data_IF_488116297152
#
_entry.id   IF_488116297152
#
_cell.length_a   1.000
_cell.length_b   1.000
_cell.length_c   1.000
_cell.angle_alpha   90.00
_cell.angle_beta   90.00
_cell.angle_gamma   90.00
#
_symmetry.space_group_name_H-M   'P 1'
#
loop_
_entity.id
_entity.type
_entity.pdbx_description
1 polymer ?
#
# COMPACT_ATOMS: atom_id res chain seq x y z
N UNK A 1 -8.89 23.39 11.80
CA UNK A 1 -8.82 22.22 12.00
C UNK A 1 -7.76 21.40 11.17
N UNK A 2 -6.69 20.94 12.19
CA UNK A 2 -5.80 20.46 11.58
C UNK A 2 -5.67 19.10 11.24
N UNK A 3 -5.28 18.99 10.20
CA UNK A 3 -5.35 17.33 9.32
C UNK A 3 -3.77 17.09 9.02
N UNK A 4 -3.40 15.50 9.34
CA UNK A 4 -2.33 15.58 9.12
C UNK A 4 -2.64 14.40 7.52
N UNK A 5 -1.74 14.36 6.61
CA UNK A 5 -1.92 13.39 5.51
C UNK A 5 -0.58 12.91 5.60
N UNK A 6 -1.13 11.19 5.35
CA UNK A 6 0.48 10.39 4.86
C UNK A 6 0.30 9.97 3.56
N UNK A 7 1.25 10.42 2.92
CA UNK A 7 1.55 9.83 1.72
C UNK A 7 2.31 8.21 1.64
N UNK A 8 2.28 7.24 0.94
CA UNK A 8 3.02 6.50 0.62
C UNK A 8 2.75 5.28 -0.55
N UNK A 9 3.85 4.65 -0.37
CA UNK A 9 4.18 3.59 -1.23
C UNK A 9 4.35 2.18 -0.79
N UNK A 10 3.06 1.30 -1.33
CA UNK A 10 4.44 -0.20 -1.25
C UNK A 10 4.84 -0.90 -2.49
N UNK A 11 5.98 -1.14 -2.07
CA UNK A 11 7.47 -1.64 -2.55
C UNK A 11 7.14 -3.08 -2.26
N UNK A 12 7.10 -4.44 -3.31
CA UNK A 12 7.07 -5.69 -2.97
C UNK A 12 7.45 -6.27 -3.87
N UNK A 13 8.35 -7.41 -3.66
CA UNK A 13 9.05 -8.14 -4.83
C UNK A 13 7.49 -9.20 -5.23
N UNK A 14 7.64 -9.59 -6.19
CA UNK A 14 6.40 -10.16 -6.08
C UNK A 14 6.99 -11.30 -6.88
N UNK A 15 5.80 -12.89 -7.71
CA UNK A 15 6.59 -13.80 -7.74
C UNK A 15 5.75 -14.18 -9.47
N UNK A 16 6.08 -14.23 -10.44
CA UNK A 16 5.67 -14.72 -11.80
C UNK A 16 5.84 -15.77 -12.36
N UNK A 17 4.56 -16.31 -13.20
CA UNK A 17 4.35 -17.79 -13.42
C UNK A 17 5.47 -18.37 -14.04
N UNK A 18 6.52 -17.64 -14.88
CA UNK A 18 7.54 -18.51 -14.76
C UNK A 18 9.20 -18.45 -13.49
N UNK A 19 8.48 -18.36 -12.15
CA UNK A 19 9.98 -18.21 -11.24
C UNK A 19 10.39 -17.06 -11.55
N UNK A 20 10.02 -16.44 -12.23
CA UNK A 20 10.42 -14.69 -12.39
C UNK A 20 10.18 -13.78 -10.82
N UNK A 21 11.17 -12.93 -10.25
CA UNK A 21 10.67 -11.91 -9.64
C UNK A 21 10.58 -10.73 -10.52
N UNK A 22 9.57 -10.07 -10.05
CA UNK A 22 9.45 -8.59 -10.39
C UNK A 22 9.41 -7.39 -8.76
N UNK A 23 9.69 -6.52 -9.00
CA UNK A 23 8.93 -5.12 -8.33
C UNK A 23 8.15 -5.39 -8.57
N UNK A 24 7.03 -4.43 -7.87
CA UNK A 24 5.86 -3.95 -7.90
C UNK A 24 5.84 -2.97 -7.03
N UNK A 25 5.37 -1.70 -7.31
CA UNK A 25 5.35 -0.35 -7.36
C UNK A 25 3.97 0.17 -6.84
N UNK A 26 3.38 0.15 -5.93
CA UNK A 26 1.89 0.66 -5.82
C UNK A 26 1.79 2.17 -6.81
N UNK A 27 0.42 2.70 -6.84
CA UNK A 27 0.08 4.20 -6.76
C UNK A 27 0.45 4.73 -6.11
N UNK A 28 0.46 5.79 -5.50
CA UNK A 28 0.49 6.82 -4.57
C UNK A 28 -0.68 6.66 -3.80
N UNK A 29 -0.60 6.06 -2.57
CA UNK A 29 -2.03 5.94 -0.95
C UNK A 29 -1.85 7.70 -0.54
N UNK A 30 -2.74 8.18 -0.44
CA UNK A 30 -2.93 8.98 0.19
C UNK A 30 -3.89 8.70 1.32
N UNK A 31 -4.04 8.95 2.78
CA UNK A 31 -4.80 8.95 3.45
C UNK A 31 -4.70 10.28 4.64
N UNK A 32 -5.59 11.08 4.73
CA UNK A 32 -6.00 11.85 5.79
C UNK A 32 -6.88 11.47 6.26
N UNK A 33 -6.16 12.28 8.08
CA UNK A 33 -6.94 12.13 9.22
C UNK A 33 -7.21 13.19 9.68
N UNK A 34 -8.30 13.47 10.58
CA UNK A 34 -8.43 15.03 11.73
C UNK A 34 -8.08 14.24 13.04
N UNK A 35 -6.84 15.27 13.31
CA UNK A 35 -5.62 14.66 14.51
C UNK A 35 -6.26 15.07 15.75
N UNK A 36 -7.84 15.67 15.86
CA UNK A 36 -8.47 16.15 16.69
C UNK A 36 -8.88 14.91 17.18
N UNK A 37 -9.04 13.66 16.59
CA UNK A 37 -9.72 12.37 17.04
C UNK A 37 -9.14 11.14 16.65
N UNK A 38 -8.34 10.94 16.02
CA UNK A 38 -7.53 10.44 15.70
C UNK A 38 -5.61 9.97 16.40
N UNK A 39 -5.67 9.58 17.51
CA UNK A 39 -4.46 9.29 17.80
C UNK A 39 -3.22 8.33 17.09
N UNK A 40 -3.90 7.08 16.91
CA UNK A 40 -3.29 6.49 15.94
C UNK A 40 -4.05 5.31 14.77
N UNK A 41 -2.87 5.42 13.85
CA UNK A 41 -3.84 4.41 12.55
C UNK A 41 -3.10 3.09 12.27
N UNK A 42 -3.99 2.44 12.39
CA UNK A 42 -3.36 0.88 11.33
C UNK A 42 -3.38 0.62 10.31
N UNK A 43 -2.54 0.22 9.87
CA UNK A 43 -2.49 -0.20 8.07
C UNK A 43 -2.81 -1.71 8.17
N UNK A 44 -4.00 -1.90 7.31
CA UNK A 44 -3.61 -3.76 6.78
C UNK A 44 -3.68 -3.68 5.46
N UNK A 45 -2.68 -4.02 4.51
CA UNK A 45 -2.45 -4.33 3.01
C UNK A 45 -2.64 -5.71 3.15
N UNK A 46 -3.61 -5.74 1.67
CA UNK A 46 -4.03 -7.16 1.21
C UNK A 46 -2.88 -7.61 0.85
N UNK A 47 -2.76 -9.18 0.41
CA UNK A 47 -1.55 -10.31 0.02
C UNK A 47 -0.87 -9.65 -1.49
N UNK A 48 0.18 -9.43 -1.79
CA UNK A 48 0.60 -8.91 -2.84
C UNK A 48 2.12 -10.20 -3.08
N UNK A 49 1.50 -11.07 -3.29
CA UNK A 49 2.92 -11.91 -3.54
C UNK A 49 2.77 -12.52 -5.30
N UNK A 50 1.75 -12.02 -6.24
CA UNK A 50 1.72 -12.76 -7.57
C UNK A 50 1.13 -11.26 -8.38
N UNK A 51 1.12 -11.76 -9.71
CA UNK A 51 0.57 -10.90 -10.88
C UNK A 51 -0.40 -10.25 -10.69
N UNK A 52 -1.73 -11.04 -10.19
CA UNK A 52 -3.27 -11.18 -10.23
C UNK A 52 -3.01 -9.85 -9.05
N UNK A 53 -2.54 -10.31 -7.81
CA UNK A 53 -3.19 -9.56 -6.55
C UNK A 53 -2.24 -7.98 -6.67
N UNK A 54 -0.93 -8.14 -7.66
CA UNK A 54 -1.30 -6.61 -7.72
C UNK A 54 -1.88 -6.04 -8.95
N UNK A 55 -2.19 -6.78 -9.73
CA UNK A 55 -3.38 -6.21 -10.66
C UNK A 55 -4.59 -5.81 -9.80
N UNK A 56 -5.05 -6.08 -8.77
CA UNK A 56 -6.10 -5.62 -8.13
C UNK A 56 -5.61 -4.73 -6.70
N UNK A 57 -4.58 -4.39 -6.87
CA UNK A 57 -4.20 -3.83 -5.65
C UNK A 57 -4.06 -2.27 -5.90
#
# INVERSE_FOLDING_TARGET
>A
MDRISLVFRVEKTIHLSNSEERLYISPPLVVSFNTQLINQVNFRLPRLENEREANHF
#
